data_IF_713462019870
#
_entry.id   IF_713462019870
#
_cell.length_a   1.000
_cell.length_b   1.000
_cell.length_c   1.000
_cell.angle_alpha   90.00
_cell.angle_beta   90.00
_cell.angle_gamma   90.00
#
_symmetry.space_group_name_H-M   'P 1'
#
loop_
_entity.id
_entity.type
_entity.pdbx_description
1 polymer ?
#
# COMPACT_ATOMS: atom_id res chain seq x y z
N UNK A 1 18.95 -3.37 12.64
CA UNK A 1 18.49 -1.91 13.08
C UNK A 1 18.22 -2.09 14.35
N UNK A 2 18.11 -3.13 15.35
CA UNK A 2 18.19 -3.43 16.32
C UNK A 2 19.60 -2.91 17.52
N UNK A 3 20.41 -2.55 16.41
CA UNK A 3 22.33 -2.48 17.11
C UNK A 3 21.96 -1.19 17.37
N UNK A 4 21.68 -0.44 16.70
CA UNK A 4 21.60 1.29 16.26
C UNK A 4 20.70 1.59 17.56
N UNK A 5 19.65 0.86 18.06
CA UNK A 5 18.46 2.00 18.97
C UNK A 5 17.21 2.85 17.30
N UNK A 6 17.90 2.80 16.78
CA UNK A 6 16.99 3.42 15.35
C UNK A 6 15.89 2.76 15.33
N UNK A 7 15.24 1.53 16.12
CA UNK A 7 13.89 1.11 16.02
C UNK A 7 12.99 1.84 17.27
N UNK A 8 14.32 2.22 18.52
CA UNK A 8 13.05 2.78 19.38
C UNK A 8 12.66 4.63 19.31
N UNK A 9 13.89 4.97 18.07
CA UNK A 9 13.55 6.59 17.66
C UNK A 9 12.61 6.62 16.78
N UNK A 10 12.51 5.58 15.81
CA UNK A 10 11.14 5.32 15.06
C UNK A 10 9.64 5.44 15.82
N UNK A 11 9.68 4.16 16.44
CA UNK A 11 8.92 4.02 17.61
C UNK A 11 8.23 5.68 18.22
N UNK A 12 9.13 6.29 19.02
CA UNK A 12 9.14 7.71 19.61
C UNK A 12 8.64 8.61 18.69
N UNK A 13 9.09 8.71 17.32
CA UNK A 13 8.47 9.64 16.37
C UNK A 13 7.07 9.62 15.77
N UNK A 14 6.47 7.89 15.57
CA UNK A 14 5.79 7.60 14.85
C UNK A 14 4.88 7.22 15.78
N UNK A 15 5.05 7.74 16.90
CA UNK A 15 3.90 6.68 18.18
C UNK A 15 2.17 7.57 17.95
N UNK A 16 2.09 8.43 17.22
CA UNK A 16 1.00 9.33 16.07
C UNK A 16 0.35 7.73 15.12
N UNK A 17 1.33 6.85 14.67
CA UNK A 17 0.92 5.91 13.83
C UNK A 17 -0.23 4.83 14.46
N UNK A 18 0.54 4.69 15.70
CA UNK A 18 0.36 3.77 16.60
C UNK A 18 -1.25 3.69 17.16
N UNK A 19 -1.46 5.56 17.37
CA UNK A 19 -3.32 5.63 17.69
C UNK A 19 -4.28 5.09 16.68
N UNK A 20 -3.65 5.57 15.64
CA UNK A 20 -4.55 5.37 14.21
C UNK A 20 -4.56 3.47 13.87
N UNK A 21 -3.30 2.89 14.18
CA UNK A 21 -4.07 1.16 13.81
C UNK A 21 -4.88 0.76 15.08
N UNK A 22 -4.15 1.51 16.52
CA UNK A 22 -4.91 1.01 17.33
C UNK A 22 -6.74 0.93 17.31
N UNK A 23 -6.99 2.96 17.33
CA UNK A 23 -8.41 2.97 17.42
C UNK A 23 -9.06 3.40 16.59
N UNK A 24 -8.30 3.58 14.96
CA UNK A 24 -9.20 3.56 14.18
C UNK A 24 -8.48 3.40 12.65
N UNK A 25 -8.26 2.10 12.79
CA UNK A 25 -7.82 1.35 11.90
C UNK A 25 -8.09 1.58 10.07
N UNK A 26 -9.62 1.91 9.96
CA UNK A 26 -9.85 2.24 8.62
C UNK A 26 -9.11 3.52 8.66
N UNK A 27 -9.18 4.60 9.00
CA UNK A 27 -8.51 5.61 8.99
C UNK A 27 -6.94 5.33 8.53
N UNK A 28 -6.21 3.95 9.52
CA UNK A 28 -4.63 3.42 9.01
C UNK A 28 -4.97 3.27 7.56
N UNK A 29 -5.80 2.17 6.91
CA UNK A 29 -5.63 2.12 5.98
C UNK A 29 -5.56 2.59 4.80
N UNK A 30 -6.57 3.88 4.97
CA UNK A 30 -6.92 4.87 3.86
C UNK A 30 -5.39 6.06 3.97
N UNK A 31 -4.78 6.43 5.07
CA UNK A 31 -3.84 7.40 4.77
C UNK A 31 -2.23 6.72 4.57
N UNK A 32 -2.17 4.70 4.94
CA UNK A 32 -1.31 4.11 4.36
C UNK A 32 -1.44 4.25 3.15
N UNK A 33 -2.79 3.93 2.65
CA UNK A 33 -2.99 4.63 0.74
C UNK A 33 -2.46 5.34 0.11
N UNK A 34 -3.05 6.22 0.84
CA UNK A 34 -2.36 7.56 0.68
C UNK A 34 -0.72 8.03 0.57
N UNK A 35 -0.31 7.70 1.41
CA UNK A 35 1.50 7.79 1.58
C UNK A 35 2.04 6.38 0.30
N UNK A 36 1.16 5.42 0.37
CA UNK A 36 1.92 4.78 -0.69
C UNK A 36 1.45 5.15 -2.40
N UNK A 37 0.76 5.55 -2.48
CA UNK A 37 0.23 6.04 -3.66
C UNK A 37 1.29 7.55 -4.05
N UNK A 38 1.46 8.40 -2.84
CA UNK A 38 2.52 9.39 -2.86
C UNK A 38 3.74 9.58 -3.05
N UNK A 39 4.20 8.55 -2.17
CA UNK A 39 5.50 8.16 -2.43
C UNK A 39 5.69 6.92 -3.71
N UNK A 40 5.05 5.92 -4.05
CA UNK A 40 4.79 5.50 -6.11
C UNK A 40 4.60 6.19 -7.01
N UNK A 41 4.51 7.85 -6.44
CA UNK A 41 4.95 8.73 -7.85
C UNK A 41 6.62 8.90 -7.82
N UNK A 42 7.61 8.21 -7.25
CA UNK A 42 8.85 8.23 -6.91
C UNK A 42 9.98 6.84 -7.20
N UNK A 43 9.30 6.30 -5.97
CA UNK A 43 9.97 4.92 -5.92
C UNK A 43 8.98 3.49 -6.53
N UNK A 44 9.68 2.83 -6.89
CA UNK A 44 9.17 1.31 -7.32
C UNK A 44 8.48 0.53 -6.40
N UNK A 45 7.76 -0.40 -6.95
CA UNK A 45 6.91 -1.50 -5.88
C UNK A 45 7.49 -2.16 -4.57
N UNK A 46 8.85 -2.53 -5.20
CA UNK A 46 10.04 -3.25 -4.26
C UNK A 46 10.46 -2.10 -3.26
N UNK A 47 10.49 -0.48 -3.61
CA UNK A 47 11.37 -0.04 -2.89
C UNK A 47 9.88 0.45 -1.45
N UNK A 48 8.88 0.87 -2.43
CA UNK A 48 7.89 0.66 -1.29
C UNK A 48 7.56 -0.45 -0.29
N UNK A 49 7.15 -1.15 -1.14
CA UNK A 49 6.94 -2.71 0.06
C UNK A 49 8.60 -2.87 1.55
N UNK A 50 9.93 -2.86 0.97
CA UNK A 50 10.54 -2.68 1.62
C UNK A 50 10.61 -1.69 3.14
N UNK A 51 10.47 0.12 2.48
CA UNK A 51 10.01 1.18 2.88
C UNK A 51 9.61 1.07 4.34
N UNK A 52 8.10 0.50 3.45
CA UNK A 52 7.03 0.41 4.46
C UNK A 52 6.84 -0.73 5.27
N UNK A 53 7.05 -1.61 5.32
CA UNK A 53 7.62 -3.12 6.34
C UNK A 53 8.73 -2.51 7.11
N UNK A 54 9.59 -1.86 6.72
CA UNK A 54 10.87 -1.47 7.72
C UNK A 54 10.32 -0.36 8.95
N UNK A 55 9.32 0.34 8.41
CA UNK A 55 8.90 1.39 9.51
C UNK A 55 7.78 0.60 10.02
N UNK A 56 6.61 -0.10 9.51
CA UNK A 56 5.42 -0.38 10.50
C UNK A 56 4.93 -1.36 10.89
N UNK A 57 6.12 -2.83 10.47
CA UNK A 57 6.63 -4.08 11.46
C UNK A 57 6.81 -3.50 12.88
N UNK A 58 7.91 -2.99 13.19
CA UNK A 58 8.17 -2.65 14.67
C UNK A 58 7.00 -2.18 15.07
N UNK A 59 6.40 -1.25 14.76
CA UNK A 59 5.47 -0.62 15.40
C UNK A 59 4.36 -1.37 15.75
N UNK A 60 4.14 -2.18 14.35
CA UNK A 60 2.74 -3.19 14.60
C UNK A 60 3.05 -4.01 16.20
N UNK A 61 4.69 -4.84 16.11
CA UNK A 61 5.11 -5.96 17.25
C UNK A 61 4.74 -5.39 18.57
N UNK A 62 5.13 -3.72 18.95
CA UNK A 62 4.63 -3.16 19.94
C UNK A 62 2.83 -3.28 20.60
N UNK A 63 2.09 -3.17 19.52
CA UNK A 63 0.53 -2.97 19.51
C UNK A 63 -0.20 -4.47 19.75
N UNK A 64 0.35 -5.17 19.68
CA UNK A 64 -0.21 -6.48 19.16
C UNK A 64 -1.61 -7.03 17.90
N UNK A 65 -1.13 -5.90 16.87
CA UNK A 65 -1.25 -5.98 15.74
C UNK A 65 -0.43 -7.38 14.89
N UNK A 66 -1.38 -7.83 14.33
CA UNK A 66 -0.77 -9.22 12.89
C UNK A 66 0.20 -8.21 12.17
N UNK A 67 1.68 -8.72 12.27
CA UNK A 67 2.43 -8.11 11.00
C UNK A 67 1.84 -8.62 9.88
N UNK A 68 1.25 -9.76 9.64
CA UNK A 68 0.74 -10.16 8.18
C UNK A 68 -0.54 -9.41 7.93
N UNK A 69 -0.92 -8.64 8.48
CA UNK A 69 -2.34 -8.26 8.01
C UNK A 69 -1.16 -6.66 7.82
N UNK A 70 -0.63 -5.81 8.42
CA UNK A 70 -0.23 -4.98 7.98
C UNK A 70 0.77 -4.92 6.57
N UNK A 71 1.69 -6.39 6.35
CA UNK A 71 2.09 -6.96 5.10
C UNK A 71 1.77 -7.31 4.33
N UNK A 72 0.28 -7.85 4.28
CA UNK A 72 -0.78 -7.87 2.97
C UNK A 72 -1.63 -6.40 2.35
N UNK A 73 -1.59 -5.48 3.82
CA UNK A 73 -1.99 -3.95 2.80
C UNK A 73 -1.19 -3.32 2.04
N UNK A 74 0.32 -3.86 2.81
CA UNK A 74 1.07 -2.86 1.80
C UNK A 74 1.09 -3.49 0.63
N UNK A 75 1.24 -5.17 0.55
CA UNK A 75 1.10 -5.83 -0.82
C UNK A 75 0.08 -5.26 -2.04
N UNK A 76 -1.02 -5.47 -1.31
CA UNK A 76 -2.03 -5.05 -1.84
C UNK A 76 -1.87 -3.49 -2.51
N UNK A 77 -1.11 -2.47 -1.81
CA UNK A 77 -1.17 -1.31 -2.60
C UNK A 77 -0.07 -1.07 -3.09
N UNK A 78 1.12 -2.07 -2.84
CA UNK A 78 2.74 -1.60 -3.85
C UNK A 78 2.16 -1.50 -4.98
N UNK A 79 2.10 -2.52 -5.30
CA UNK A 79 1.25 -2.41 -7.01
C UNK A 79 0.20 -1.94 -7.48
N UNK A 80 -0.31 -0.99 -6.65
CA UNK A 80 -1.41 -0.01 -7.28
C UNK A 80 -0.66 0.68 -8.03
N UNK A 81 -1.27 1.64 -9.04
CA UNK A 81 -0.98 3.06 -9.90
C UNK A 81 -2.38 3.80 -10.20
N UNK A 82 -2.43 4.81 -10.33
CA UNK A 82 -3.25 5.80 -11.03
C UNK A 82 -2.65 6.99 -11.40
N UNK A 83 -1.86 6.75 -12.19
CA UNK A 83 -0.56 7.49 -13.36
C UNK A 83 0.26 6.53 -13.87
N UNK A 84 0.05 6.63 -15.23
CA UNK A 84 0.88 5.77 -16.14
C UNK A 84 2.23 5.78 -15.58
N UNK A 85 2.94 6.78 -15.18
CA UNK A 85 4.55 7.10 -15.29
C UNK A 85 4.91 5.96 -13.95
N UNK A 86 3.80 5.33 -13.32
CA UNK A 86 4.03 4.61 -11.62
C UNK A 86 4.56 3.59 -12.34
N UNK A 87 3.96 2.91 -13.59
CA UNK A 87 3.86 1.48 -13.85
C UNK A 87 4.42 1.65 -15.24
N UNK A 88 5.77 0.77 -15.24
CA UNK A 88 6.76 0.71 -16.55
C UNK A 88 6.32 -0.34 -17.14
N UNK A 89 5.90 -1.17 -16.78
CA UNK A 89 5.31 -2.69 -18.00
C UNK A 89 4.31 -1.71 -18.64
N UNK A 90 2.95 -0.66 -18.00
CA UNK A 90 2.05 -0.26 -18.27
C UNK A 90 2.50 0.43 -19.78
N UNK A 91 4.07 1.25 -19.48
CA UNK A 91 4.48 2.23 -20.62
C UNK A 91 4.82 1.74 -21.83
N UNK A 92 5.74 0.18 -21.21
CA UNK A 92 6.11 -0.77 -22.58
C UNK A 92 4.53 -0.99 -23.30
N UNK A 93 3.69 -1.45 -23.03
CA UNK A 93 2.72 -2.08 -23.18
C UNK A 93 2.09 -0.93 -24.11
N UNK A 94 2.00 -0.17 -23.48
CA UNK A 94 1.38 1.07 -24.69
C UNK A 94 2.30 1.60 -25.91
N UNK A 95 3.16 1.36 -25.40
CA UNK A 95 4.18 1.90 -27.02
C UNK A 95 4.22 0.36 -27.83
N UNK A 96 4.48 -0.91 -27.29
CA UNK A 96 3.96 -1.57 -28.54
C UNK A 96 2.76 -2.14 -29.18
N UNK A 97 1.63 -1.85 -28.47
CA UNK A 97 0.56 -1.76 -28.65
C UNK A 97 -0.13 -0.78 -29.60
N UNK A 98 0.88 0.35 -29.65
CA UNK A 98 0.55 1.64 -30.36
C UNK A 98 1.24 1.63 -31.86
N UNK A 99 2.06 0.58 -31.63
CA UNK A 99 3.55 0.72 -33.08
C UNK A 99 2.73 -0.64 -33.93
N UNK A 100 1.05 -1.54 -33.40
CA UNK A 100 0.68 -2.33 -34.23
C UNK A 100 -0.63 -1.90 -34.57
N UNK A 101 -0.96 -0.50 -34.36
CA UNK A 101 -2.25 -0.14 -35.17
C UNK A 101 -3.37 -0.58 -34.55
N UNK A 102 -3.23 -1.18 -33.38
CA UNK A 102 -4.69 -2.45 -32.41
C UNK A 102 -5.14 -1.21 -32.02
N UNK A 103 -6.35 -1.59 -31.75
CA UNK A 103 -7.78 -0.90 -31.50
C UNK A 103 -7.49 -0.61 -29.71
N UNK A 104 -6.98 0.20 -28.97
CA UNK A 104 -6.48 0.04 -27.47
C UNK A 104 -7.38 1.52 -27.22
N UNK A 105 -7.60 1.52 -26.34
CA UNK A 105 -8.23 3.03 -25.75
C UNK A 105 -7.62 2.84 -24.21
N UNK A 106 -6.88 3.98 -24.57
CA UNK A 106 -6.00 4.49 -23.56
C UNK A 106 -6.21 4.34 -22.39
N UNK A 107 -7.72 5.85 -22.63
CA UNK A 107 -8.37 6.07 -21.44
C UNK A 107 -9.24 5.39 -20.47
N UNK A 108 -10.36 4.12 -21.39
CA UNK A 108 -10.74 3.04 -20.81
C UNK A 108 -9.66 2.15 -19.85
N UNK A 109 -8.49 1.98 -20.21
CA UNK A 109 -7.92 1.20 -19.70
C UNK A 109 -7.49 1.75 -18.70
N UNK A 110 -7.48 3.51 -18.80
CA UNK A 110 -6.89 4.18 -17.13
C UNK A 110 -8.08 4.05 -16.45
N UNK A 111 -9.12 4.09 -16.60
CA UNK A 111 -10.76 4.16 -16.16
C UNK A 111 -10.63 2.88 -15.33
N UNK A 112 -10.33 1.94 -16.27
CA UNK A 112 -10.76 0.62 -15.24
C UNK A 112 -9.49 0.18 -13.91
N UNK A 113 -8.38 1.00 -14.52
CA UNK A 113 -7.31 0.60 -13.83
C UNK A 113 -7.76 1.59 -12.13
N UNK A 114 -7.87 2.63 -12.34
CA UNK A 114 -8.87 3.51 -11.29
C UNK A 114 -10.17 2.65 -10.67
N UNK A 115 -10.95 2.09 -11.27
CA UNK A 115 -11.83 1.16 -10.47
C UNK A 115 -11.07 0.39 -9.98
N UNK A 116 -10.50 -0.46 -10.33
CA UNK A 116 -9.69 -1.64 -9.77
C UNK A 116 -9.01 -1.59 -8.08
N UNK A 117 -8.32 0.40 -8.63
CA UNK A 117 -7.98 0.45 -7.04
C UNK A 117 -8.94 1.03 -5.99
N UNK A 118 -10.15 1.23 -6.30
CA UNK A 118 -11.22 1.31 -5.47
C UNK A 118 -11.82 -0.23 -4.96
N UNK A 119 -11.82 -0.97 -5.68
CA UNK A 119 -12.20 -2.51 -5.30
C UNK A 119 -11.36 -2.71 -4.63
N UNK A 120 -9.71 -2.79 -5.02
CA UNK A 120 -8.63 -3.16 -4.08
C UNK A 120 -9.07 -2.58 -2.05
N UNK A 121 -9.26 -1.42 -2.48
CA UNK A 121 -9.18 -0.73 -1.39
C UNK A 121 -10.69 -0.72 -0.25
N UNK A 122 -11.80 -1.16 -1.30
CA UNK A 122 -12.84 -1.95 -0.64
C UNK A 122 -12.78 -3.20 -0.19
N UNK A 123 -12.16 -4.03 -0.83
CA UNK A 123 -11.95 -5.11 -0.37
C UNK A 123 -11.22 -5.50 0.62
N UNK A 124 -10.29 -4.07 1.48
CA UNK A 124 -9.38 -4.30 2.36
C UNK A 124 -10.27 -3.63 3.47
N UNK A 125 -11.63 -2.62 3.07
CA UNK A 125 -12.68 -2.56 4.55
C UNK A 125 -13.42 -3.57 4.88
N UNK A 126 -13.71 -4.78 3.81
CA UNK A 126 -14.64 -5.77 3.60
C UNK A 126 -14.25 -6.98 5.01
N UNK A 127 -12.67 -7.06 4.68
CA UNK A 127 -12.05 -7.43 5.02
C UNK A 127 -11.24 -7.64 7.01
N UNK A 128 -11.56 -6.16 7.17
CA UNK A 128 -11.36 -5.78 8.57
C UNK A 128 -12.53 -6.79 9.27
N UNK A 129 -13.68 -6.98 9.41
CA UNK A 129 -14.97 -8.13 10.17
C UNK A 129 -13.76 -9.25 10.37
N UNK A 130 -13.04 -9.44 9.49
CA UNK A 130 -13.08 -10.93 9.44
C UNK A 130 -11.44 -11.28 10.10
N UNK A 131 -10.49 -10.18 9.86
CA UNK A 131 -9.06 -10.18 10.85
C UNK A 131 -9.21 -9.47 12.52
N UNK A 132 -10.72 -9.21 12.83
CA UNK A 132 -10.98 -8.89 14.00
C UNK A 132 -12.10 -10.26 14.50
N UNK A 133 -12.23 -11.12 14.24
CA UNK A 133 -12.71 -12.11 14.26
C UNK A 133 -11.35 -13.16 14.44
N UNK A 134 -10.67 -13.03 13.78
CA UNK A 134 -9.36 -13.97 13.71
C UNK A 134 -8.41 -13.77 15.07
N UNK A 135 -8.75 -12.66 15.44
CA UNK A 135 -7.91 -11.63 17.34
C UNK A 135 -6.56 -11.25 16.23
N UNK A 136 -6.42 -10.69 14.59
CA UNK A 136 -5.29 -10.23 14.29
C UNK A 136 -5.19 -9.01 14.18
N UNK A 137 -6.07 -8.25 14.81
CA UNK A 137 -6.80 -6.93 14.94
C UNK A 137 -6.91 -6.13 16.29
#
# INVERSE_FOLDING_TARGET
MSYLELDQWLISHFAWIEHYMTDNFYLFIFLLACSITLIGIVADEYTIIILFTAILFPIAQTNAISQWVIGFIILIFAGWWLIPQQDPDFLVFSEVVNNKKQTFSKPAFLTFNAVTVLIRLAALYVSIPFWKWLGLL
#
